data_IF_126733053123
#
_entry.id   IF_126733053123
#
_cell.length_a   1.000
_cell.length_b   1.000
_cell.length_c   1.000
_cell.angle_alpha   90.00
_cell.angle_beta   90.00
_cell.angle_gamma   90.00
#
_symmetry.space_group_name_H-M   'P 1'
#
loop_
_entity.id
_entity.type
_entity.pdbx_description
1 polymer ?
2 polymer ?
3 water ?
#
# COMPACT_ATOMS: atom_id res chain seq x y z
N UNK A 3 -15.71 3.50 -14.22
CA UNK A 3 -15.59 3.11 -12.82
C UNK A 3 -16.10 1.68 -12.62
N UNK A 4 -15.18 0.80 -12.25
CA UNK A 4 -15.50 -0.61 -12.01
C UNK A 4 -15.46 -0.86 -10.51
N UNK A 5 -16.62 -1.21 -9.94
CA UNK A 5 -16.73 -1.35 -8.49
C UNK A 5 -16.68 -2.83 -8.08
N UNK A 6 -15.83 -3.12 -7.11
CA UNK A 6 -15.75 -4.44 -6.50
C UNK A 6 -15.94 -4.32 -4.98
N UNK A 7 -16.38 -5.41 -4.33
CA UNK A 7 -16.40 -5.41 -2.86
C UNK A 7 -14.97 -5.37 -2.32
N UNK A 8 -14.79 -4.83 -1.11
CA UNK A 8 -13.43 -4.59 -0.59
C UNK A 8 -12.68 -5.87 -0.26
N UNK A 9 -13.41 -6.92 0.11
CA UNK A 9 -12.77 -8.11 0.65
C UNK A 9 -13.64 -9.34 0.52
N UNK A 10 -13.00 -10.49 0.50
CA UNK A 10 -13.71 -11.76 0.56
C UNK A 10 -12.80 -12.76 1.27
N UNK A 11 -13.40 -13.72 1.96
CA UNK A 11 -12.63 -14.71 2.71
C UNK A 11 -13.26 -16.10 2.70
N UNK A 12 -12.43 -17.12 2.86
CA UNK A 12 -12.89 -18.51 2.93
C UNK A 12 -11.76 -19.40 3.42
N UNK A 13 -12.11 -20.60 3.89
CA UNK A 13 -11.11 -21.55 4.35
C UNK A 13 -10.37 -22.11 3.14
N UNK A 14 -9.23 -22.78 3.37
CA UNK A 14 -8.53 -23.43 2.26
C UNK A 14 -9.41 -24.50 1.63
N UNK A 15 -9.24 -24.73 0.33
CA UNK A 15 -9.99 -25.75 -0.37
C UNK A 15 -11.36 -25.31 -0.83
N UNK A 16 -11.80 -24.14 -0.35
CA UNK A 16 -13.12 -23.63 -0.70
C UNK A 16 -13.09 -22.71 -1.92
N UNK A 17 -14.27 -22.29 -2.36
CA UNK A 17 -14.40 -21.44 -3.52
C UNK A 17 -14.85 -20.04 -3.13
N UNK A 18 -14.26 -19.04 -3.77
CA UNK A 18 -14.70 -17.65 -3.61
C UNK A 18 -14.93 -17.02 -4.98
N UNK A 19 -15.74 -15.97 -5.00
CA UNK A 19 -16.05 -15.26 -6.23
C UNK A 19 -15.96 -13.76 -5.99
N UNK A 20 -15.40 -13.06 -6.97
CA UNK A 20 -15.22 -11.62 -6.90
C UNK A 20 -15.91 -11.01 -8.10
N UNK A 21 -16.82 -10.07 -7.83
CA UNK A 21 -17.59 -9.44 -8.88
C UNK A 21 -17.08 -8.04 -9.18
N UNK A 22 -17.14 -7.69 -10.46
CA UNK A 22 -16.76 -6.38 -10.96
C UNK A 22 -17.97 -5.83 -11.70
N UNK A 23 -18.68 -4.89 -11.10
CA UNK A 23 -19.87 -4.30 -11.72
C UNK A 23 -19.55 -2.92 -12.28
N UNK A 24 -20.01 -2.66 -13.51
CA UNK A 24 -19.74 -1.40 -14.18
C UNK A 24 -20.86 -0.98 -15.11
N UNK A 25 -20.71 0.18 -15.72
CA UNK A 25 -21.74 0.75 -16.59
C UNK A 25 -21.83 0.02 -17.93
N UNK A 26 -22.54 0.63 -18.88
CA UNK A 26 -22.71 0.07 -20.22
C UNK A 26 -21.74 0.70 -21.21
N UNK A 27 -21.09 1.78 -20.81
CA UNK A 27 -20.11 2.46 -21.65
C UNK A 27 -18.77 1.75 -21.59
N UNK A 28 -18.29 1.51 -20.37
CA UNK A 28 -17.05 0.77 -20.18
C UNK A 28 -17.28 -0.71 -20.49
N UNK A 29 -17.86 -1.42 -19.52
CA UNK A 29 -18.26 -2.80 -19.75
C UNK A 29 -19.52 -2.76 -20.61
N UNK A 30 -19.81 -3.83 -21.34
CA UNK A 30 -20.98 -3.90 -22.19
C UNK A 30 -20.61 -4.43 -23.55
N UNK A 31 -19.54 -3.89 -24.11
CA UNK A 31 -19.05 -4.33 -25.42
C UNK A 31 -17.53 -4.33 -25.43
N UNK A 32 -16.95 -4.41 -24.24
CA UNK A 32 -15.49 -4.49 -24.10
C UNK A 32 -15.11 -5.71 -23.25
N UNK A 33 -13.96 -6.28 -23.56
CA UNK A 33 -13.49 -7.46 -22.84
C UNK A 33 -13.01 -7.07 -21.44
N UNK A 34 -12.91 -8.07 -20.57
CA UNK A 34 -12.50 -7.86 -19.19
C UNK A 34 -11.32 -8.74 -18.84
N UNK A 35 -10.30 -8.13 -18.23
CA UNK A 35 -9.15 -8.85 -17.71
C UNK A 35 -9.20 -8.89 -16.18
N UNK A 36 -8.45 -9.81 -15.59
CA UNK A 36 -8.28 -9.86 -14.14
C UNK A 36 -6.80 -9.91 -13.76
N UNK A 37 -6.44 -9.17 -12.71
CA UNK A 37 -5.05 -9.06 -12.29
C UNK A 37 -4.92 -9.42 -10.83
N UNK A 38 -3.94 -10.26 -10.52
CA UNK A 38 -3.59 -10.59 -9.15
C UNK A 38 -2.44 -9.70 -8.71
N UNK A 39 -2.47 -9.23 -7.47
CA UNK A 39 -1.36 -8.42 -6.96
C UNK A 39 -1.00 -8.74 -5.52
N UNK A 40 0.16 -9.36 -5.33
CA UNK A 40 0.72 -9.60 -4.01
C UNK A 40 1.58 -8.39 -3.64
N UNK A 41 1.33 -7.78 -2.46
CA UNK A 41 1.91 -6.49 -2.08
C UNK A 41 3.39 -6.25 -2.44
N UNK A 42 4.24 -7.26 -2.29
CA UNK A 42 5.66 -7.06 -2.49
C UNK A 42 6.17 -7.39 -3.89
N UNK A 43 5.25 -7.63 -4.82
CA UNK A 43 5.61 -8.13 -6.16
C UNK A 43 4.89 -7.39 -7.28
N UNK A 44 5.26 -7.67 -8.52
CA UNK A 44 4.62 -7.03 -9.67
C UNK A 44 3.21 -7.61 -9.84
N UNK A 45 2.22 -6.75 -10.21
CA UNK A 45 0.91 -7.30 -10.58
C UNK A 45 1.03 -8.31 -11.70
N UNK A 46 0.03 -9.18 -11.82
CA UNK A 46 0.13 -10.34 -12.68
C UNK A 46 -1.19 -10.60 -13.38
N UNK A 47 -1.17 -10.73 -14.70
CA UNK A 47 -2.38 -11.06 -15.45
C UNK A 47 -2.88 -12.46 -15.10
N UNK A 48 -4.17 -12.54 -14.75
CA UNK A 48 -4.82 -13.81 -14.41
C UNK A 48 -5.74 -14.27 -15.52
N UNK A 49 -6.52 -13.33 -16.05
CA UNK A 49 -7.49 -13.62 -17.07
C UNK A 49 -7.57 -12.46 -18.04
N UNK A 50 -7.80 -12.78 -19.32
CA UNK A 50 -7.99 -11.77 -20.33
C UNK A 50 -9.08 -12.26 -21.27
N UNK A 51 -9.67 -11.34 -22.03
CA UNK A 51 -10.77 -11.67 -22.92
C UNK A 51 -11.88 -12.45 -22.19
N UNK A 52 -12.27 -11.94 -21.02
CA UNK A 52 -13.37 -12.47 -20.24
C UNK A 52 -13.08 -13.80 -19.51
N UNK A 53 -12.57 -14.79 -20.25
CA UNK A 53 -12.49 -16.15 -19.73
C UNK A 53 -11.15 -16.82 -20.02
N UNK A 54 -10.34 -16.23 -20.88
CA UNK A 54 -9.07 -16.84 -21.27
C UNK A 54 -7.99 -16.63 -20.22
N UNK A 55 -7.17 -17.65 -20.01
CA UNK A 55 -6.04 -17.55 -19.09
C UNK A 55 -4.71 -17.61 -19.83
N UNK A 56 -3.74 -16.78 -19.40
CA UNK A 56 -2.39 -16.92 -19.92
C UNK A 56 -1.59 -17.90 -19.07
N UNK A 57 -1.65 -19.18 -19.41
CA UNK A 57 -0.96 -20.22 -18.66
C UNK A 57 0.52 -19.86 -18.45
N UNK A 58 1.14 -20.35 -17.37
CA UNK A 58 0.59 -21.40 -16.51
C UNK A 58 -0.14 -20.96 -15.24
N UNK A 59 -1.10 -20.05 -15.39
CA UNK A 59 -2.10 -19.83 -14.35
C UNK A 59 -3.11 -20.97 -14.37
N UNK A 60 -3.31 -21.66 -13.22
CA UNK A 60 -4.09 -22.89 -13.23
C UNK A 60 -5.59 -22.66 -13.42
N UNK A 61 -6.29 -23.74 -13.76
CA UNK A 61 -7.72 -23.66 -14.05
C UNK A 61 -8.55 -23.47 -12.79
N UNK A 62 -7.87 -23.34 -11.64
CA UNK A 62 -8.53 -22.99 -10.40
C UNK A 62 -9.10 -21.57 -10.50
N UNK A 63 -8.55 -20.80 -11.43
CA UNK A 63 -9.06 -19.46 -11.72
C UNK A 63 -9.94 -19.49 -12.96
N UNK A 64 -11.11 -18.85 -12.88
CA UNK A 64 -12.01 -18.78 -14.02
C UNK A 64 -12.76 -17.46 -14.02
N UNK A 65 -13.01 -16.94 -15.21
CA UNK A 65 -13.71 -15.68 -15.37
C UNK A 65 -15.00 -15.84 -16.12
N UNK A 66 -15.95 -14.95 -15.85
CA UNK A 66 -17.19 -14.92 -16.61
C UNK A 66 -17.70 -13.49 -16.69
N UNK A 67 -18.73 -13.28 -17.50
CA UNK A 67 -19.28 -11.95 -17.70
C UNK A 67 -20.78 -12.03 -17.97
N UNK A 68 -21.52 -11.10 -17.37
CA UNK A 68 -22.97 -11.09 -17.46
C UNK A 68 -23.45 -9.74 -17.97
N UNK A 69 -23.15 -9.43 -19.23
CA UNK A 69 -23.59 -8.20 -19.85
C UNK A 69 -22.70 -7.03 -19.45
N UNK A 70 -22.80 -6.62 -18.19
CA UNK A 70 -22.01 -5.50 -17.69
C UNK A 70 -21.57 -5.71 -16.23
N UNK A 71 -21.25 -6.95 -15.90
CA UNK A 71 -20.79 -7.29 -14.56
C UNK A 71 -19.97 -8.57 -14.60
N UNK A 72 -18.66 -8.38 -14.64
CA UNK A 72 -17.71 -9.48 -14.72
C UNK A 72 -17.56 -10.17 -13.37
N UNK A 73 -17.14 -11.43 -13.41
CA UNK A 73 -16.96 -12.21 -12.19
C UNK A 73 -15.72 -13.10 -12.28
N UNK A 74 -14.81 -12.94 -11.33
CA UNK A 74 -13.69 -13.85 -11.14
C UNK A 74 -14.07 -14.90 -10.11
N UNK A 75 -13.66 -16.14 -10.34
CA UNK A 75 -13.93 -17.23 -9.41
C UNK A 75 -12.64 -18.00 -9.14
N UNK A 76 -12.43 -18.36 -7.88
CA UNK A 76 -11.23 -19.09 -7.45
C UNK A 76 -11.63 -20.30 -6.64
N UNK A 77 -11.39 -21.49 -7.19
CA UNK A 77 -11.67 -22.74 -6.50
C UNK A 77 -10.39 -23.30 -5.89
N UNK A 78 -10.54 -24.24 -4.96
CA UNK A 78 -9.40 -24.89 -4.33
C UNK A 78 -8.47 -23.89 -3.67
N UNK A 79 -9.06 -22.91 -2.99
CA UNK A 79 -8.30 -21.82 -2.38
C UNK A 79 -7.10 -22.32 -1.58
N UNK A 80 -5.95 -21.73 -1.85
CA UNK A 80 -4.72 -22.03 -1.11
C UNK A 80 -4.08 -20.75 -0.59
N UNK A 81 -3.12 -20.92 0.31
CA UNK A 81 -2.44 -19.79 0.95
C UNK A 81 -1.91 -18.77 -0.06
N UNK A 82 -1.37 -19.28 -1.16
CA UNK A 82 -0.69 -18.44 -2.13
C UNK A 82 -1.62 -17.56 -2.92
N UNK A 83 -2.93 -17.74 -2.73
CA UNK A 83 -3.93 -16.96 -3.41
C UNK A 83 -4.26 -15.67 -2.67
N UNK A 84 -3.70 -15.51 -1.47
CA UNK A 84 -3.93 -14.30 -0.69
C UNK A 84 -3.27 -13.10 -1.38
N UNK A 85 -4.08 -12.20 -1.91
CA UNK A 85 -3.60 -11.06 -2.67
C UNK A 85 -4.74 -10.09 -2.92
N UNK A 86 -4.44 -8.98 -3.58
CA UNK A 86 -5.49 -8.10 -4.09
C UNK A 86 -5.80 -8.46 -5.53
N UNK A 87 -7.09 -8.53 -5.86
CA UNK A 87 -7.54 -8.84 -7.22
C UNK A 87 -8.29 -7.66 -7.84
N UNK A 88 -7.92 -7.33 -9.07
CA UNK A 88 -8.51 -6.21 -9.80
C UNK A 88 -9.04 -6.69 -11.14
N UNK A 89 -10.22 -6.19 -11.52
CA UNK A 89 -10.69 -6.29 -12.90
C UNK A 89 -10.23 -5.06 -13.65
N UNK A 90 -10.22 -5.15 -14.98
CA UNK A 90 -9.80 -4.04 -15.82
C UNK A 90 -10.33 -4.13 -17.23
N UNK A 91 -10.75 -2.99 -17.78
CA UNK A 91 -11.24 -2.91 -19.15
C UNK A 91 -10.59 -1.74 -19.89
N UNK A 92 -10.48 -1.92 -21.20
CA UNK A 92 -9.84 -0.97 -22.09
C UNK A 92 -10.90 -0.41 -23.04
N UNK A 93 -11.22 0.87 -22.88
CA UNK A 93 -12.25 1.52 -23.68
C UNK A 93 -11.71 2.69 -24.51
N UNK A 94 -10.54 2.52 -25.15
CA UNK A 94 -10.02 3.55 -26.04
C UNK A 94 -10.81 3.51 -27.33
N UNK A 95 -12.11 3.69 -27.16
CA UNK A 95 -13.05 3.47 -28.22
C UNK A 95 -14.02 4.65 -28.27
N UNK A 96 -13.49 5.85 -28.59
CA UNK A 96 -12.07 6.19 -28.70
C UNK A 96 -11.63 7.15 -27.61
N UNK A 97 -10.31 7.30 -27.44
CA UNK A 97 -9.71 8.36 -26.61
C UNK A 97 -9.85 8.24 -25.08
N UNK A 98 -10.62 7.25 -24.62
CA UNK A 98 -10.71 6.95 -23.19
C UNK A 98 -9.86 5.73 -22.86
N UNK A 99 -8.97 5.80 -21.88
CA UNK A 99 -8.03 4.71 -21.68
C UNK A 99 -8.54 3.48 -20.95
N UNK A 100 -7.70 2.94 -20.07
CA UNK A 100 -8.05 1.79 -19.24
C UNK A 100 -8.70 2.23 -17.96
N UNK A 101 -9.55 1.37 -17.40
CA UNK A 101 -10.07 1.55 -16.05
C UNK A 101 -9.81 0.26 -15.26
N UNK A 102 -9.57 0.40 -13.97
CA UNK A 102 -9.34 -0.74 -13.08
C UNK A 102 -10.43 -0.84 -12.02
N UNK A 103 -10.65 -2.04 -11.50
CA UNK A 103 -11.57 -2.25 -10.39
C UNK A 103 -11.02 -1.59 -9.14
N UNK A 104 -11.70 -1.72 -8.00
CA UNK A 104 -11.41 -0.89 -6.82
C UNK A 104 -10.30 -1.27 -5.80
N UNK A 105 -9.95 -2.54 -5.56
CA UNK A 105 -10.64 -3.71 -6.02
C UNK A 105 -10.91 -4.58 -4.79
N UNK A 106 -10.40 -5.81 -4.76
CA UNK A 106 -10.81 -6.79 -3.74
C UNK A 106 -9.66 -7.57 -3.09
N UNK A 107 -9.61 -7.57 -1.76
CA UNK A 107 -8.61 -8.34 -1.02
C UNK A 107 -9.11 -9.75 -0.68
N UNK A 108 -8.34 -10.77 -1.04
CA UNK A 108 -8.70 -12.17 -0.77
C UNK A 108 -7.97 -12.70 0.46
N UNK A 109 -8.73 -13.16 1.46
CA UNK A 109 -8.18 -13.76 2.67
C UNK A 109 -8.47 -15.26 2.75
N UNK A 110 -7.45 -16.03 3.11
CA UNK A 110 -7.60 -17.46 3.32
C UNK A 110 -7.50 -17.79 4.81
N UNK A 111 -8.61 -18.25 5.39
CA UNK A 111 -8.70 -18.56 6.80
C UNK A 111 -7.93 -19.83 7.14
N UNK A 112 -6.63 -19.67 7.41
CA UNK A 112 -5.73 -20.79 7.62
C UNK A 112 -5.42 -21.10 9.06
N UNK A 113 -6.07 -20.39 9.98
CA UNK A 113 -5.95 -20.69 11.41
C UNK A 113 -7.16 -20.17 12.18
N UNK A 114 -7.39 -20.70 13.40
CA UNK A 114 -8.57 -20.29 14.17
C UNK A 114 -8.50 -18.82 14.55
N UNK A 115 -9.65 -18.21 14.82
CA UNK A 115 -9.66 -16.79 15.14
C UNK A 115 -8.98 -16.56 16.46
N UNK A 116 -8.24 -15.45 16.54
CA UNK A 116 -7.61 -15.02 17.77
C UNK A 116 -8.06 -13.60 18.08
N UNK A 117 -8.46 -13.37 19.32
CA UNK A 117 -8.94 -12.06 19.72
C UNK A 117 -7.78 -11.10 19.94
N UNK A 118 -7.96 -9.82 19.62
CA UNK A 118 -6.87 -8.86 19.74
C UNK A 118 -6.58 -8.46 21.19
N UNK A 119 -5.31 -8.25 21.49
CA UNK A 119 -4.90 -7.66 22.74
C UNK A 119 -4.63 -6.19 22.43
N UNK A 120 -5.13 -5.30 23.27
CA UNK A 120 -5.05 -3.86 23.02
C UNK A 120 -4.20 -3.19 24.09
N UNK A 121 -3.24 -2.38 23.64
CA UNK A 121 -2.37 -1.63 24.54
C UNK A 121 -2.43 -0.16 24.15
N UNK A 122 -2.93 0.68 25.06
CA UNK A 122 -3.04 2.11 24.79
C UNK A 122 -2.07 2.89 25.67
N UNK A 123 -1.08 3.52 25.05
CA UNK A 123 -0.11 4.36 25.75
C UNK A 123 -0.54 5.83 25.69
N UNK A 124 -0.56 6.53 26.85
CA UNK A 124 -0.81 7.97 26.80
C UNK A 124 0.43 8.69 26.32
N UNK A 125 0.35 10.01 26.06
CA UNK A 125 1.55 10.78 25.70
C UNK A 125 2.59 10.77 26.81
N UNK A 126 3.85 10.59 26.43
CA UNK A 126 4.95 10.61 27.39
C UNK A 126 5.19 12.03 27.87
N UNK A 127 5.71 12.14 29.08
CA UNK A 127 6.05 13.46 29.60
C UNK A 127 7.04 14.11 28.66
N UNK A 128 7.90 13.30 28.06
CA UNK A 128 8.93 13.82 27.17
C UNK A 128 8.30 14.41 25.92
N UNK A 129 7.18 13.85 25.50
CA UNK A 129 6.50 14.35 24.32
C UNK A 129 5.76 15.65 24.61
N UNK A 130 5.09 15.71 25.75
CA UNK A 130 4.40 16.93 26.17
C UNK A 130 5.40 18.06 26.28
N UNK A 131 6.59 17.74 26.79
CA UNK A 131 7.65 18.71 26.95
C UNK A 131 8.08 19.23 25.58
N UNK A 132 7.86 18.42 24.55
CA UNK A 132 8.11 18.82 23.17
C UNK A 132 6.86 19.45 22.54
N UNK A 133 5.91 19.86 23.37
CA UNK A 133 4.72 20.59 22.93
C UNK A 133 3.82 19.78 21.99
N UNK A 134 3.80 18.47 22.18
CA UNK A 134 2.95 17.59 21.39
C UNK A 134 2.34 16.54 22.29
N UNK A 135 1.28 15.90 21.79
CA UNK A 135 0.64 14.82 22.51
C UNK A 135 0.13 13.79 21.50
N UNK A 136 0.50 12.54 21.71
CA UNK A 136 0.10 11.45 20.83
C UNK A 136 -0.30 10.23 21.64
N UNK A 137 -1.55 9.83 21.49
CA UNK A 137 -2.01 8.58 22.06
C UNK A 137 -1.70 7.48 21.05
N UNK A 138 -1.11 6.39 21.52
CA UNK A 138 -0.74 5.28 20.66
C UNK A 138 -1.48 4.03 21.07
N UNK A 139 -2.31 3.52 20.15
CA UNK A 139 -3.03 2.28 20.39
C UNK A 139 -2.39 1.15 19.59
N UNK A 140 -1.79 0.19 20.29
CA UNK A 140 -1.16 -0.95 19.65
C UNK A 140 -2.03 -2.19 19.82
N UNK A 141 -2.27 -2.88 18.72
CA UNK A 141 -3.12 -4.08 18.72
C UNK A 141 -2.29 -5.26 18.27
N UNK A 142 -2.41 -6.38 18.97
CA UNK A 142 -1.55 -7.53 18.70
C UNK A 142 -2.25 -8.88 18.89
N UNK A 143 -1.64 -9.90 18.30
CA UNK A 143 -2.04 -11.30 18.47
C UNK A 143 -3.46 -11.63 18.00
N UNK A 144 -3.87 -11.05 16.88
CA UNK A 144 -5.22 -11.31 16.36
C UNK A 144 -5.19 -11.94 14.96
N UNK A 145 -6.19 -12.77 14.69
CA UNK A 145 -6.38 -13.38 13.38
C UNK A 145 -7.87 -13.58 13.13
N UNK A 146 -8.35 -13.30 11.91
CA UNK A 146 -7.62 -12.82 10.73
C UNK A 146 -7.17 -11.37 10.87
N UNK A 147 -6.32 -10.95 9.93
CA UNK A 147 -5.70 -9.64 9.96
C UNK A 147 -6.59 -8.54 9.41
N UNK A 148 -7.66 -8.24 10.13
CA UNK A 148 -8.56 -7.17 9.75
C UNK A 148 -9.22 -6.63 11.01
N UNK A 149 -9.15 -5.31 11.18
CA UNK A 149 -9.77 -4.65 12.32
C UNK A 149 -10.20 -3.25 11.92
N UNK A 150 -11.13 -2.68 12.69
CA UNK A 150 -11.47 -1.27 12.59
C UNK A 150 -11.28 -0.67 13.97
N UNK A 151 -10.85 0.59 13.99
CA UNK A 151 -10.57 1.30 15.22
C UNK A 151 -11.46 2.53 15.32
N UNK A 152 -11.96 2.78 16.53
CA UNK A 152 -12.74 3.97 16.83
C UNK A 152 -12.18 4.63 18.09
N UNK A 153 -11.93 5.93 18.01
CA UNK A 153 -11.38 6.70 19.13
C UNK A 153 -12.48 7.55 19.73
N UNK A 154 -12.43 7.76 21.03
CA UNK A 154 -13.35 8.67 21.71
C UNK A 154 -12.61 9.58 22.68
N UNK A 155 -13.12 10.79 22.83
CA UNK A 155 -12.63 11.74 23.84
C UNK A 155 -13.81 12.12 24.72
N UNK A 156 -13.71 11.76 26.00
CA UNK A 156 -14.84 11.86 26.94
C UNK A 156 -16.12 11.27 26.32
N UNK A 157 -16.02 10.01 25.89
CA UNK A 157 -17.14 9.24 25.39
C UNK A 157 -17.73 9.76 24.06
N UNK A 158 -17.07 10.73 23.44
CA UNK A 158 -17.53 11.29 22.17
C UNK A 158 -16.60 10.86 21.01
N UNK A 159 -17.18 10.34 19.91
CA UNK A 159 -16.35 9.86 18.80
C UNK A 159 -15.40 10.92 18.22
N UNK A 160 -14.15 10.52 17.98
CA UNK A 160 -13.14 11.40 17.45
C UNK A 160 -12.61 10.85 16.14
N UNK A 161 -12.67 11.67 15.09
CA UNK A 161 -12.10 11.32 13.79
C UNK A 161 -10.86 12.17 13.45
N UNK A 162 -10.86 13.42 13.90
CA UNK A 162 -9.78 14.35 13.58
C UNK A 162 -8.45 13.90 14.17
N UNK A 163 -7.39 14.01 13.37
CA UNK A 163 -6.05 13.71 13.83
C UNK A 163 -5.79 12.23 14.07
N UNK A 164 -6.58 11.38 13.41
CA UNK A 164 -6.46 9.93 13.55
C UNK A 164 -5.73 9.29 12.37
N UNK A 165 -4.81 8.37 12.67
CA UNK A 165 -4.07 7.64 11.65
C UNK A 165 -3.94 6.18 12.06
N UNK A 166 -4.16 5.28 11.10
CA UNK A 166 -4.15 3.85 11.40
C UNK A 166 -3.42 3.07 10.32
N UNK A 167 -2.72 2.02 10.73
CA UNK A 167 -2.00 1.17 9.80
C UNK A 167 -2.77 -0.08 9.47
N UNK A 168 -2.50 -0.63 8.30
CA UNK A 168 -3.09 -1.89 7.89
C UNK A 168 -2.39 -3.04 8.62
N UNK A 169 -3.16 -4.00 9.15
CA UNK A 169 -2.58 -5.09 9.95
C UNK A 169 -1.41 -5.80 9.27
N UNK A 170 -0.32 -5.98 10.01
CA UNK A 170 0.90 -6.62 9.54
C UNK A 170 1.18 -7.90 10.32
N UNK A 171 1.69 -8.92 9.64
CA UNK A 171 1.92 -10.22 10.27
C UNK A 171 3.07 -10.19 11.27
N UNK A 172 2.79 -10.64 12.50
CA UNK A 172 3.80 -10.76 13.54
C UNK A 172 4.68 -11.97 13.25
N UNK A 173 5.71 -12.18 14.05
CA UNK A 173 6.61 -13.31 13.85
C UNK A 173 5.92 -14.64 14.16
N UNK A 174 4.88 -14.60 14.98
CA UNK A 174 4.13 -15.80 15.33
C UNK A 174 2.95 -16.04 14.39
N UNK A 175 2.97 -15.37 13.24
CA UNK A 175 1.97 -15.54 12.18
C UNK A 175 0.57 -15.04 12.53
N UNK A 176 0.41 -14.38 13.67
CA UNK A 176 -0.80 -13.62 13.93
C UNK A 176 -0.51 -12.20 13.49
N UNK A 177 -1.50 -11.32 13.58
CA UNK A 177 -1.35 -9.96 13.07
C UNK A 177 -1.29 -8.93 14.19
N UNK A 178 -0.72 -7.77 13.87
CA UNK A 178 -0.74 -6.60 14.74
C UNK A 178 -1.14 -5.39 13.91
N UNK A 179 -1.57 -4.34 14.60
CA UNK A 179 -1.89 -3.08 13.94
C UNK A 179 -1.62 -1.95 14.93
N UNK A 180 -1.61 -0.71 14.44
CA UNK A 180 -1.40 0.44 15.31
C UNK A 180 -2.32 1.57 14.88
N UNK A 181 -2.72 2.39 15.84
CA UNK A 181 -3.50 3.60 15.53
C UNK A 181 -3.01 4.72 16.43
N UNK A 182 -3.03 5.94 15.89
CA UNK A 182 -2.56 7.11 16.63
C UNK A 182 -3.65 8.18 16.71
N UNK A 183 -3.69 8.89 17.84
CA UNK A 183 -4.54 10.07 17.96
C UNK A 183 -3.65 11.25 18.35
N UNK A 184 -3.56 12.23 17.44
CA UNK A 184 -2.74 13.41 17.65
C UNK A 184 -3.52 14.55 18.27
N UNK A 185 -3.03 15.01 19.40
CA UNK A 185 -3.65 16.11 20.13
C UNK A 185 -2.59 17.13 20.47
N UNK A 186 -3.02 18.31 20.89
CA UNK A 186 -2.13 19.29 21.52
C UNK A 186 -2.13 18.98 23.00
N UNK A 187 -1.13 19.50 23.75
CA UNK A 187 -1.14 19.31 25.21
C UNK A 187 -2.40 19.85 25.87
N UNK A 188 -2.94 20.94 25.33
CA UNK A 188 -4.16 21.51 25.89
C UNK A 188 -5.34 20.56 25.70
N UNK A 189 -5.48 20.03 24.49
CA UNK A 189 -6.55 19.10 24.22
C UNK A 189 -6.47 17.90 25.18
N UNK A 190 -5.29 17.30 25.25
CA UNK A 190 -5.07 16.14 26.11
C UNK A 190 -5.49 16.44 27.55
N UNK A 191 -5.13 17.64 28.02
CA UNK A 191 -5.38 18.07 29.39
C UNK A 191 -6.83 18.48 29.65
N UNK A 192 -7.54 18.89 28.60
CA UNK A 192 -8.88 19.44 28.74
C UNK A 192 -9.99 18.40 28.66
N UNK A 193 -9.61 17.11 28.64
CA UNK A 193 -10.59 16.03 28.65
C UNK A 193 -10.27 15.04 29.75
N UNK A 194 -11.30 14.43 30.31
CA UNK A 194 -11.13 13.57 31.47
C UNK A 194 -10.76 12.15 31.08
N UNK A 195 -11.07 11.75 29.85
CA UNK A 195 -10.85 10.38 29.41
C UNK A 195 -10.71 10.30 27.89
N UNK A 196 -9.92 9.33 27.43
CA UNK A 196 -9.81 9.00 26.01
C UNK A 196 -9.84 7.49 25.89
N UNK A 197 -10.36 6.99 24.78
CA UNK A 197 -10.46 5.54 24.61
C UNK A 197 -10.15 5.07 23.18
N UNK A 198 -9.53 3.90 23.09
CA UNK A 198 -9.25 3.24 21.82
C UNK A 198 -10.08 1.98 21.78
N UNK A 199 -10.99 1.90 20.81
CA UNK A 199 -11.90 0.79 20.67
C UNK A 199 -11.58 0.04 19.39
N UNK A 200 -11.15 -1.20 19.54
CA UNK A 200 -10.81 -2.06 18.42
C UNK A 200 -11.93 -3.08 18.19
N UNK A 201 -12.49 -3.11 16.98
CA UNK A 201 -13.49 -4.12 16.62
C UNK A 201 -12.84 -5.17 15.71
N UNK A 202 -12.94 -6.42 16.13
CA UNK A 202 -12.37 -7.54 15.41
C UNK A 202 -13.40 -8.67 15.37
N UNK A 203 -13.80 -9.05 14.16
CA UNK A 203 -14.80 -10.09 13.97
C UNK A 203 -16.06 -9.83 14.79
N UNK A 204 -16.56 -8.60 14.74
CA UNK A 204 -17.84 -8.27 15.32
C UNK A 204 -17.83 -8.01 16.81
N UNK A 205 -16.66 -8.15 17.44
CA UNK A 205 -16.53 -7.95 18.88
C UNK A 205 -15.49 -6.88 19.18
N UNK A 206 -15.69 -6.17 20.29
CA UNK A 206 -14.90 -4.99 20.62
C UNK A 206 -14.02 -5.20 21.85
N UNK A 207 -12.81 -4.66 21.78
CA UNK A 207 -11.92 -4.57 22.93
C UNK A 207 -11.50 -3.12 23.07
N UNK A 208 -11.65 -2.59 24.28
CA UNK A 208 -11.50 -1.16 24.52
C UNK A 208 -10.51 -0.90 25.64
N UNK A 209 -9.64 0.09 25.46
CA UNK A 209 -8.76 0.57 26.51
C UNK A 209 -8.97 2.06 26.68
N UNK A 210 -8.79 2.56 27.91
CA UNK A 210 -8.99 3.98 28.21
C UNK A 210 -7.76 4.54 28.92
N UNK A 211 -7.49 5.84 28.73
CA UNK A 211 -6.45 6.54 29.47
C UNK A 211 -6.92 7.95 29.83
N UNK A 212 -6.29 8.53 30.85
CA UNK A 212 -6.62 9.87 31.29
C UNK A 212 -5.37 10.51 31.87
N UNK A 213 -5.26 11.84 31.77
CA UNK A 213 -4.16 12.54 32.45
C UNK A 213 -4.10 12.20 33.95
N UNK A 214 -3.02 11.56 34.38
CA UNK A 214 -2.87 11.08 35.76
C UNK A 214 -4.08 10.25 36.18
N UNK B 1 9.47 -15.21 -19.39
CA UNK B 1 10.38 -14.78 -20.49
C UNK B 1 10.64 -13.27 -20.43
N UNK B 2 9.61 -12.49 -20.72
CA UNK B 2 9.74 -11.02 -20.81
C UNK B 2 10.14 -10.40 -19.47
N UNK B 3 10.84 -9.26 -19.54
CA UNK B 3 11.31 -8.57 -18.32
C UNK B 3 11.23 -7.04 -18.47
N UNK B 4 10.72 -6.38 -17.44
CA UNK B 4 10.57 -4.92 -17.43
C UNK B 4 11.08 -4.35 -16.12
N UNK B 5 11.98 -3.36 -16.20
CA UNK B 5 12.63 -2.81 -15.01
C UNK B 5 12.56 -1.27 -14.99
N UNK B 6 11.82 -0.72 -14.04
CA UNK B 6 11.63 0.72 -13.97
C UNK B 6 12.74 1.39 -13.18
N UNK B 7 13.09 2.62 -13.58
CA UNK B 7 14.08 3.41 -12.85
C UNK B 7 13.66 4.88 -12.86
N UNK B 8 14.30 5.67 -12.00
CA UNK B 8 14.17 7.12 -12.07
C UNK B 8 13.35 7.73 -10.96
N UNK B 9 12.85 6.88 -10.06
CA UNK B 9 11.99 7.33 -8.98
C UNK B 9 12.76 7.87 -7.78
N UNK B 10 12.14 8.78 -7.05
CA UNK B 10 12.73 9.36 -5.87
C UNK B 10 11.76 10.29 -5.15
N UNK B 11 12.30 11.25 -4.40
CA UNK B 11 11.49 12.21 -3.69
C UNK B 11 11.68 13.60 -4.30
N UNK B 12 10.59 14.27 -4.65
CA UNK B 12 10.66 15.59 -5.28
C UNK B 12 9.61 16.55 -4.74
N UNK B 13 9.81 17.84 -5.00
CA UNK B 13 8.88 18.87 -4.56
C UNK B 13 7.80 19.09 -5.63
N UNK B 14 6.58 19.46 -5.19
CA UNK B 14 5.53 19.75 -6.18
C UNK B 14 5.92 20.90 -7.13
N UNK B 15 5.51 20.77 -8.39
CA UNK B 15 5.78 21.79 -9.39
C UNK B 15 7.01 21.49 -10.23
N UNK B 16 7.86 20.59 -9.76
CA UNK B 16 9.06 20.21 -10.50
C UNK B 16 8.78 19.06 -11.47
N UNK B 17 9.79 18.69 -12.26
CA UNK B 17 9.62 17.65 -13.27
C UNK B 17 10.46 16.43 -12.92
N UNK B 18 10.11 15.30 -13.50
CA UNK B 18 10.84 14.06 -13.25
C UNK B 18 10.57 13.07 -14.37
N UNK B 19 11.62 12.46 -14.90
CA UNK B 19 11.48 11.47 -15.96
C UNK B 19 11.71 10.06 -15.43
N UNK B 20 10.75 9.17 -15.70
CA UNK B 20 10.91 7.77 -15.37
C UNK B 20 11.31 7.01 -16.63
N UNK B 21 11.98 5.88 -16.45
CA UNK B 21 12.41 5.04 -17.55
C UNK B 21 12.08 3.60 -17.24
N UNK B 22 11.82 2.83 -18.28
CA UNK B 22 11.56 1.41 -18.15
C UNK B 22 12.37 0.62 -19.17
N UNK B 23 13.27 -0.22 -18.68
CA UNK B 23 14.14 -1.03 -19.53
C UNK B 23 13.50 -2.39 -19.82
N UNK B 24 13.16 -2.62 -21.08
CA UNK B 24 12.49 -3.86 -21.50
C UNK B 24 13.49 -4.86 -22.06
N UNK B 25 13.27 -6.14 -21.76
CA UNK B 25 14.18 -7.18 -22.18
C UNK B 25 13.47 -8.52 -22.42
N UNK B 26 14.06 -9.37 -23.25
CA UNK B 26 13.57 -10.72 -23.49
C UNK B 26 12.20 -10.78 -24.18
N UNK B 27 11.91 -9.77 -25.00
CA UNK B 27 10.79 -9.84 -25.94
C UNK B 27 10.97 -8.78 -27.01
N UNK B 28 10.19 -8.86 -28.08
CA UNK B 28 10.32 -7.94 -29.20
C UNK B 28 9.66 -6.61 -28.87
N UNK B 29 10.43 -5.72 -28.25
CA UNK B 29 9.95 -4.43 -27.78
C UNK B 29 9.26 -3.62 -28.88
N UNK B 30 9.86 -3.61 -30.06
CA UNK B 30 9.35 -2.81 -31.17
C UNK B 30 7.99 -3.28 -31.66
N UNK B 31 7.60 -4.49 -31.26
CA UNK B 31 6.35 -5.07 -31.72
C UNK B 31 5.19 -4.92 -30.76
N UNK B 32 5.44 -4.38 -29.57
CA UNK B 32 4.40 -4.25 -28.56
C UNK B 32 4.17 -2.81 -28.11
N UNK B 33 2.91 -2.47 -27.89
CA UNK B 33 2.58 -1.24 -27.19
C UNK B 33 2.90 -1.39 -25.71
N UNK B 34 2.92 -0.29 -24.97
CA UNK B 34 3.32 -0.32 -23.56
C UNK B 34 2.50 0.64 -22.71
N UNK B 35 2.53 0.43 -21.38
CA UNK B 35 1.68 1.17 -20.46
C UNK B 35 2.37 1.56 -19.17
N UNK B 36 1.94 2.69 -18.61
CA UNK B 36 2.31 3.08 -17.25
C UNK B 36 1.06 3.03 -16.37
N UNK B 37 1.21 2.46 -15.18
CA UNK B 37 0.14 2.40 -14.19
C UNK B 37 0.75 2.72 -12.82
N UNK B 38 -0.03 3.35 -11.94
CA UNK B 38 0.48 3.75 -10.63
C UNK B 38 -0.44 3.31 -9.50
N UNK B 39 0.15 3.10 -8.32
CA UNK B 39 -0.61 2.76 -7.12
C UNK B 39 -0.16 3.62 -5.97
N UNK B 40 -1.02 4.53 -5.55
CA UNK B 40 -0.73 5.37 -4.40
C UNK B 40 -0.75 4.49 -3.16
N UNK B 41 0.03 4.86 -2.13
CA UNK B 41 0.12 4.05 -0.90
C UNK B 41 -1.25 3.65 -0.33
N UNK B 42 -1.45 2.36 -0.16
CA UNK B 42 -2.67 1.83 0.43
C UNK B 42 -3.92 1.97 -0.44
N UNK B 43 -3.73 2.03 -1.76
CA UNK B 43 -4.86 2.19 -2.67
C UNK B 43 -4.76 1.26 -3.88
N UNK B 44 -5.68 1.44 -4.83
CA UNK B 44 -5.77 0.57 -5.99
C UNK B 44 -4.93 1.05 -7.17
N UNK B 45 -4.96 0.27 -8.25
CA UNK B 45 -4.22 0.61 -9.47
C UNK B 45 -4.95 1.70 -10.24
N UNK B 46 -4.21 2.63 -10.83
CA UNK B 46 -4.76 3.74 -11.59
C UNK B 46 -3.94 3.90 -12.87
N UNK B 47 -4.61 3.79 -14.02
CA UNK B 47 -3.94 3.86 -15.30
C UNK B 47 -3.53 5.30 -15.62
N UNK B 48 -2.28 5.51 -16.06
CA UNK B 48 -1.79 6.87 -16.30
C UNK B 48 -1.58 7.17 -17.78
N UNK B 49 -0.95 6.26 -18.52
CA UNK B 49 -0.72 6.50 -19.93
C UNK B 49 -0.42 5.23 -20.72
N UNK B 50 -0.61 5.32 -22.03
CA UNK B 50 -0.34 4.20 -22.91
C UNK B 50 0.25 4.72 -24.21
N UNK B 51 1.04 3.85 -24.86
CA UNK B 51 1.63 4.17 -26.14
C UNK B 51 1.58 2.93 -27.04
N UNK B 52 1.21 3.14 -28.31
CA UNK B 52 1.10 2.04 -29.26
C UNK B 52 2.48 1.61 -29.74
N UNK B 53 2.54 0.44 -30.38
CA UNK B 53 3.82 -0.18 -30.69
C UNK B 53 4.71 0.72 -31.55
N UNK B 54 4.07 1.50 -32.42
CA UNK B 54 4.78 2.38 -33.36
C UNK B 54 4.99 3.78 -32.79
N UNK B 55 4.41 4.03 -31.61
CA UNK B 55 4.58 5.29 -30.93
C UNK B 55 3.76 6.41 -31.53
N UNK B 56 2.77 6.04 -32.35
CA UNK B 56 1.96 7.02 -33.06
C UNK B 56 0.73 7.45 -32.27
N UNK B 57 0.23 6.55 -31.43
CA UNK B 57 -0.91 6.87 -30.58
C UNK B 57 -0.48 6.98 -29.12
N UNK B 58 -0.85 8.09 -28.48
CA UNK B 58 -0.57 8.31 -27.08
C UNK B 58 -1.89 8.61 -26.36
N UNK B 59 -2.12 7.93 -25.23
CA UNK B 59 -3.33 8.11 -24.44
C UNK B 59 -2.97 8.35 -22.98
N UNK B 60 -3.71 9.25 -22.35
CA UNK B 60 -3.44 9.64 -20.96
C UNK B 60 -4.74 9.73 -20.14
N UNK B 61 -4.62 9.51 -18.84
CA UNK B 61 -5.74 9.74 -17.94
C UNK B 61 -5.92 11.24 -17.81
N UNK B 62 -7.15 11.70 -17.60
CA UNK B 62 -7.43 13.13 -17.51
C UNK B 62 -6.73 13.79 -16.32
N UNK B 63 -6.32 12.99 -15.33
CA UNK B 63 -5.68 13.53 -14.14
C UNK B 63 -4.25 13.96 -14.44
N UNK B 64 -3.66 13.40 -15.48
CA UNK B 64 -2.29 13.73 -15.85
C UNK B 64 -2.20 14.43 -17.20
N UNK B 65 -3.35 14.63 -17.85
CA UNK B 65 -3.38 15.29 -19.14
C UNK B 65 -2.68 16.65 -19.11
N UNK B 66 -1.85 16.90 -20.11
CA UNK B 66 -1.15 18.16 -20.22
C UNK B 66 0.11 18.26 -19.36
N UNK B 67 0.23 17.39 -18.38
CA UNK B 67 1.36 17.40 -17.46
C UNK B 67 2.38 16.31 -17.81
N UNK B 68 1.89 15.13 -18.18
CA UNK B 68 2.76 13.98 -18.45
C UNK B 68 2.88 13.72 -19.95
N UNK B 69 4.02 13.15 -20.36
CA UNK B 69 4.24 12.78 -21.77
C UNK B 69 4.90 11.40 -21.85
N UNK B 70 4.27 10.47 -22.56
CA UNK B 70 4.83 9.13 -22.71
C UNK B 70 5.58 9.00 -24.05
N UNK B 71 6.74 8.35 -24.01
CA UNK B 71 7.54 8.17 -25.23
C UNK B 71 8.35 6.88 -25.19
N UNK B 72 8.98 6.53 -26.30
CA UNK B 72 9.74 5.29 -26.38
C UNK B 72 10.96 5.42 -27.28
N UNK B 73 11.93 4.55 -27.04
CA UNK B 73 13.15 4.52 -27.84
C UNK B 73 13.51 3.08 -28.13
N UNK B 74 13.03 2.59 -29.27
CA UNK B 74 13.25 1.21 -29.67
C UNK B 74 14.75 0.86 -29.75
N UNK B 75 15.57 1.85 -30.09
CA UNK B 75 17.02 1.67 -30.14
C UNK B 75 17.58 1.22 -28.80
N UNK B 76 16.90 1.61 -27.73
CA UNK B 76 17.33 1.30 -26.37
C UNK B 76 16.36 0.40 -25.63
N UNK B 77 15.32 -0.07 -26.32
CA UNK B 77 14.26 -0.85 -25.67
C UNK B 77 13.85 -0.19 -24.36
N UNK B 78 13.64 1.12 -24.41
CA UNK B 78 13.28 1.88 -23.22
C UNK B 78 11.99 2.66 -23.42
N UNK B 79 11.13 2.60 -22.42
CA UNK B 79 9.90 3.37 -22.36
C UNK B 79 10.11 4.49 -21.33
N UNK B 80 9.57 5.67 -21.61
CA UNK B 80 9.74 6.82 -20.74
C UNK B 80 8.40 7.36 -20.24
N UNK B 81 8.44 8.04 -19.10
CA UNK B 81 7.33 8.84 -18.65
C UNK B 81 7.89 10.17 -18.16
N UNK B 82 7.68 11.23 -18.95
CA UNK B 82 8.07 12.56 -18.54
C UNK B 82 6.95 13.15 -17.70
N UNK B 83 7.25 13.40 -16.42
CA UNK B 83 6.25 13.93 -15.50
C UNK B 83 6.62 15.36 -15.17
N UNK B 84 5.82 16.31 -15.64
CA UNK B 84 6.03 17.72 -15.32
C UNK B 84 4.92 18.24 -14.41
N UNK B 85 5.20 19.38 -13.77
CA UNK B 85 4.24 20.03 -12.88
C UNK B 85 3.67 19.06 -11.84
N UNK B 86 4.56 18.38 -11.14
CA UNK B 86 4.15 17.32 -10.23
C UNK B 86 3.36 17.85 -9.04
N UNK B 87 2.42 17.03 -8.57
CA UNK B 87 1.53 17.38 -7.49
C UNK B 87 1.63 16.31 -6.41
N UNK B 88 1.29 16.65 -5.16
CA UNK B 88 1.37 15.69 -4.07
C UNK B 88 0.56 14.45 -4.41
N UNK B 89 -0.56 14.65 -5.08
CA UNK B 89 -1.46 13.56 -5.44
C UNK B 89 -0.89 12.64 -6.54
N UNK B 90 0.30 12.96 -7.04
CA UNK B 90 1.00 12.09 -7.98
C UNK B 90 1.87 11.06 -7.26
N UNK B 91 1.95 11.19 -5.93
CA UNK B 91 2.72 10.23 -5.13
C UNK B 91 2.16 8.82 -5.34
N UNK B 92 3.02 7.91 -5.80
CA UNK B 92 2.63 6.52 -6.04
C UNK B 92 3.81 5.67 -6.46
N UNK B 93 3.62 4.36 -6.45
CA UNK B 93 4.54 3.43 -7.06
C UNK B 93 4.16 3.26 -8.51
N UNK B 94 5.09 3.58 -9.42
CA UNK B 94 4.81 3.52 -10.85
C UNK B 94 5.31 2.25 -11.52
N UNK B 95 4.40 1.51 -12.14
CA UNK B 95 4.71 0.27 -12.85
C UNK B 95 4.76 0.46 -14.36
N UNK B 96 5.75 -0.16 -15.00
CA UNK B 96 5.82 -0.28 -16.45
C UNK B 96 5.07 -1.58 -16.82
N UNK B 97 4.30 -1.55 -17.92
CA UNK B 97 3.57 -2.74 -18.35
C UNK B 97 3.54 -2.90 -19.85
N UNK B 98 3.80 -4.11 -20.31
CA UNK B 98 3.76 -4.45 -21.72
C UNK B 98 2.33 -4.78 -22.11
N UNK B 99 1.98 -4.48 -23.35
CA UNK B 99 0.69 -4.87 -23.89
C UNK B 99 0.80 -6.21 -24.62
N UNK B 100 -0.25 -7.01 -24.52
CA UNK B 100 -0.20 -8.39 -24.98
C UNK B 100 0.01 -8.54 -26.49
N UNK B 101 -0.66 -7.72 -27.28
CA UNK B 101 -0.67 -7.90 -28.73
C UNK B 101 0.63 -7.49 -29.38
N UNK B 102 1.15 -8.36 -30.24
CA UNK B 102 2.36 -8.09 -31.01
C UNK B 102 1.96 -7.64 -32.41
N UNK B 103 2.64 -6.60 -32.90
CA UNK B 103 2.39 -6.05 -34.23
C UNK B 103 3.65 -6.09 -35.06
N UNK B 104 3.46 -6.11 -36.38
CA UNK B 104 4.54 -5.84 -37.32
C UNK B 104 4.13 -4.61 -38.08
N UNK B 105 5.06 -3.67 -38.24
CA UNK B 105 4.76 -2.43 -38.94
C UNK B 105 4.26 -2.75 -40.35
N UNK B 106 3.21 -2.04 -40.76
CA UNK B 106 2.59 -2.28 -42.06
C UNK B 106 2.56 -0.99 -42.87
N UNK B 107 2.92 0.13 -42.23
CA UNK B 107 2.94 1.44 -42.89
C UNK B 107 4.19 2.22 -42.50
N UNK B 108 4.91 2.72 -43.50
CA UNK B 108 6.24 3.33 -43.30
C UNK B 108 6.32 4.81 -43.68
N UNK B 109 7.49 5.40 -43.45
CA UNK B 109 7.74 6.82 -43.71
C UNK B 109 6.79 7.71 -42.92
N UNK B 120 10.52 5.59 -37.94
CA UNK B 120 10.08 5.46 -39.34
C UNK B 120 8.69 4.86 -39.43
N UNK B 121 8.44 3.75 -38.74
CA UNK B 121 7.12 3.14 -38.75
C UNK B 121 6.10 4.07 -38.14
N UNK B 122 4.99 4.29 -38.85
CA UNK B 122 3.91 5.11 -38.33
C UNK B 122 2.55 4.42 -38.54
N UNK B 123 2.58 3.10 -38.36
CA UNK B 123 1.37 2.30 -38.29
C UNK B 123 0.54 2.81 -37.12
N UNK B 124 -0.77 2.94 -37.34
CA UNK B 124 -1.64 3.62 -36.38
C UNK B 124 -2.45 2.62 -35.54
N UNK B 125 -2.19 1.34 -35.70
CA UNK B 125 -2.94 0.32 -34.96
C UNK B 125 -2.67 0.42 -33.45
N UNK B 126 -3.71 0.80 -32.70
CA UNK B 126 -3.58 1.09 -31.28
C UNK B 126 -3.40 -0.13 -30.40
N UNK B 127 -3.35 0.11 -29.09
CA UNK B 127 -3.11 -0.95 -28.13
C UNK B 127 -4.41 -1.69 -27.79
N UNK B 128 -4.31 -2.96 -27.43
CA UNK B 128 -5.48 -3.77 -27.03
C UNK B 128 -5.85 -3.57 -25.55
N UNK B 129 -4.87 -3.25 -24.73
CA UNK B 129 -5.13 -2.84 -23.35
C UNK B 129 -5.12 -3.96 -22.34
N UNK B 130 -4.39 -5.01 -22.63
CA UNK B 130 -4.24 -6.15 -21.73
C UNK B 130 -2.82 -6.16 -21.21
N UNK B 131 -2.64 -5.87 -19.93
CA UNK B 131 -1.32 -5.73 -19.32
C UNK B 131 -0.69 -7.09 -18.98
N UNK B 132 0.00 -7.71 -19.93
CA UNK B 132 0.40 -9.12 -19.75
C UNK B 132 1.73 -9.30 -19.02
N UNK B 133 2.51 -8.24 -18.85
CA UNK B 133 3.73 -8.31 -18.06
C UNK B 133 3.99 -6.98 -17.38
N UNK B 134 4.35 -7.05 -16.10
CA UNK B 134 4.53 -5.87 -15.27
C UNK B 134 5.91 -5.88 -14.64
N UNK B 135 6.46 -4.71 -14.40
CA UNK B 135 7.69 -4.59 -13.63
C UNK B 135 7.34 -4.45 -12.16
N UNK B 136 8.37 -4.40 -11.32
CA UNK B 136 8.21 -4.28 -9.87
C UNK B 136 7.87 -2.85 -9.46
N UNK B 137 8.13 -1.91 -10.37
CA UNK B 137 7.77 -0.52 -10.17
C UNK B 137 8.85 0.35 -9.52
N UNK B 138 8.71 1.66 -9.70
CA UNK B 138 9.60 2.63 -9.06
C UNK B 138 8.78 3.69 -8.32
N UNK B 139 9.21 4.00 -7.10
CA UNK B 139 8.43 4.86 -6.20
C UNK B 139 8.70 6.35 -6.41
N UNK B 140 7.63 7.11 -6.59
CA UNK B 140 7.70 8.56 -6.71
C UNK B 140 6.98 9.22 -5.54
N UNK B 141 7.69 10.08 -4.82
CA UNK B 141 7.13 10.78 -3.67
C UNK B 141 7.20 12.29 -3.89
N UNK B 142 6.03 12.91 -3.96
CA UNK B 142 5.93 14.35 -4.16
C UNK B 142 5.44 14.98 -2.86
N UNK B 143 6.27 15.82 -2.26
CA UNK B 143 5.94 16.44 -0.97
C UNK B 143 6.64 17.79 -0.80
N UNK B 144 5.99 18.66 -0.04
CA UNK B 144 6.54 19.99 0.28
C UNK B 144 7.51 19.91 1.45
N UNK B 145 7.55 18.76 2.13
CA UNK B 145 8.39 18.59 3.30
C UNK B 145 9.87 18.57 2.91
N UNK B 146 10.74 18.89 3.86
CA UNK B 146 12.18 18.76 3.67
C UNK B 146 12.69 17.65 4.57
N UNK B 147 13.89 17.14 4.25
CA UNK B 147 14.50 16.03 4.98
C UNK B 147 14.64 16.34 6.46
N UNK B 148 14.21 15.38 7.30
CA UNK B 148 14.07 15.65 8.72
C UNK B 148 14.11 14.34 9.50
N UNK B 149 15.01 14.27 10.46
CA UNK B 149 15.16 13.11 11.32
C UNK B 149 14.09 13.09 12.39
N UNK B 150 13.80 11.90 12.94
CA UNK B 150 12.68 11.72 13.87
C UNK B 150 12.98 12.25 15.26
N UNK B 151 11.92 12.57 15.98
CA UNK B 151 11.99 12.72 17.43
C UNK B 151 11.52 11.39 17.99
N UNK B 152 12.28 10.82 18.93
CA UNK B 152 11.95 9.51 19.47
C UNK B 152 11.44 9.65 20.91
N UNK B 153 10.21 9.21 21.15
CA UNK B 153 9.57 9.32 22.47
C UNK B 153 9.25 7.94 23.02
N UNK B 154 9.52 7.72 24.32
CA UNK B 154 9.35 6.40 24.91
C UNK B 154 7.90 6.06 25.23
N UNK B 155 7.56 4.80 25.06
CA UNK B 155 6.25 4.27 25.43
C UNK B 155 6.45 3.34 26.61
N UNK B 156 6.24 3.88 27.80
CA UNK B 156 6.60 3.17 29.02
C UNK B 156 5.55 2.16 29.45
N UNK B 157 5.99 1.03 30.04
CA UNK B 157 5.07 0.01 30.56
C UNK B 157 4.35 0.47 31.83
N UNK B 158 3.46 -0.38 32.36
CA UNK B 158 2.71 -0.07 33.58
C UNK B 158 1.85 1.18 33.41
N UNK B 164 0.40 -13.05 31.57
CA UNK B 164 0.78 -12.94 32.97
C UNK B 164 2.28 -12.84 33.13
N UNK B 165 2.72 -11.86 33.93
CA UNK B 165 4.13 -11.62 34.15
C UNK B 165 4.81 -11.02 32.93
N UNK B 166 4.04 -10.23 32.17
CA UNK B 166 4.54 -9.62 30.93
C UNK B 166 4.10 -8.16 30.86
N UNK B 167 4.96 -7.33 30.25
CA UNK B 167 4.64 -5.93 30.04
C UNK B 167 5.09 -5.51 28.66
N UNK B 168 4.32 -4.61 28.06
CA UNK B 168 4.63 -4.07 26.74
C UNK B 168 5.23 -2.69 26.88
N UNK B 169 6.29 -2.43 26.12
CA UNK B 169 6.91 -1.12 26.07
C UNK B 169 7.38 -0.88 24.64
N UNK B 170 7.56 0.37 24.25
CA UNK B 170 8.02 0.68 22.92
C UNK B 170 8.67 2.05 22.77
N UNK B 171 8.80 2.48 21.52
CA UNK B 171 9.17 3.85 21.23
C UNK B 171 8.39 4.39 20.04
N UNK B 172 7.93 5.62 20.19
CA UNK B 172 7.28 6.36 19.11
C UNK B 172 8.34 7.14 18.34
N UNK B 173 8.49 6.79 17.06
CA UNK B 173 9.38 7.50 16.15
C UNK B 173 8.54 8.46 15.31
N UNK B 174 8.66 9.75 15.60
CA UNK B 174 7.71 10.72 15.07
C UNK B 174 8.32 11.82 14.20
N UNK B 175 7.53 12.27 13.22
CA UNK B 175 7.86 13.46 12.41
C UNK B 175 9.21 13.36 11.70
N UNK B 176 9.37 12.33 10.90
CA UNK B 176 10.55 12.19 10.06
C UNK B 176 10.16 12.21 8.59
N UNK B 177 11.15 12.47 7.73
CA UNK B 177 10.92 12.50 6.29
C UNK B 177 12.26 12.43 5.56
N UNK B 178 12.34 11.62 4.48
CA UNK B 178 11.34 10.70 3.94
C UNK B 178 11.49 9.32 4.57
N UNK B 179 10.73 8.33 4.11
CA UNK B 179 10.93 6.97 4.56
C UNK B 179 12.28 6.49 4.05
N UNK B 180 12.84 5.43 4.66
CA UNK B 180 12.36 4.70 5.82
C UNK B 180 13.21 4.96 7.05
N UNK B 181 12.72 4.51 8.21
CA UNK B 181 13.53 4.40 9.41
C UNK B 181 13.65 2.91 9.73
N UNK B 182 14.71 2.55 10.44
CA UNK B 182 14.89 1.18 10.92
C UNK B 182 14.95 1.23 12.43
N UNK B 183 14.53 0.15 13.08
CA UNK B 183 14.51 0.10 14.54
C UNK B 183 15.04 -1.23 15.05
N UNK B 184 15.93 -1.15 16.04
CA UNK B 184 16.43 -2.32 16.74
C UNK B 184 16.23 -2.07 18.24
N UNK B 185 16.45 -3.10 19.05
CA UNK B 185 16.36 -2.98 20.50
C UNK B 185 17.60 -3.57 21.13
N UNK B 186 18.20 -2.84 22.06
CA UNK B 186 19.45 -3.25 22.69
C UNK B 186 20.52 -3.69 21.67
N UNK B 187 20.69 -2.89 20.63
CA UNK B 187 21.70 -3.13 19.61
C UNK B 187 21.55 -4.49 18.95
N UNK B 188 20.31 -4.98 18.89
CA UNK B 188 20.02 -6.20 18.16
C UNK B 188 20.15 -7.47 18.98
N UNK B 189 20.35 -7.33 20.29
CA UNK B 189 20.43 -8.50 21.18
C UNK B 189 19.04 -8.90 21.65
N UNK B 190 18.10 -7.98 21.55
CA UNK B 190 16.70 -8.26 21.89
C UNK B 190 15.87 -8.36 20.61
N UNK B 191 15.44 -9.58 20.29
CA UNK B 191 14.70 -9.83 19.06
C UNK B 191 13.43 -10.65 19.30
N UNK B 192 13.15 -10.98 20.56
CA UNK B 192 11.98 -11.77 20.90
C UNK B 192 10.79 -10.86 21.23
N UNK B 193 9.68 -11.07 20.54
CA UNK B 193 8.48 -10.31 20.82
C UNK B 193 8.50 -8.91 20.27
N UNK B 194 9.53 -8.59 19.48
CA UNK B 194 9.62 -7.27 18.88
C UNK B 194 8.75 -7.17 17.62
N UNK B 195 8.03 -6.07 17.50
CA UNK B 195 7.30 -5.78 16.28
C UNK B 195 7.36 -4.31 15.94
N UNK B 196 7.87 -4.02 14.75
CA UNK B 196 7.96 -2.66 14.26
C UNK B 196 6.88 -2.43 13.21
N UNK B 197 6.06 -1.41 13.44
CA UNK B 197 4.88 -1.21 12.62
C UNK B 197 5.23 -0.43 11.36
N UNK B 198 4.37 -0.52 10.34
CA UNK B 198 4.50 0.33 9.15
C UNK B 198 4.32 1.80 9.53
N UNK B 199 4.80 2.69 8.68
CA UNK B 199 4.67 4.13 8.93
C UNK B 199 3.29 4.66 8.53
N UNK B 200 2.84 5.68 9.26
CA UNK B 200 1.66 6.44 8.85
C UNK B 200 2.10 7.82 8.36
N UNK B 201 1.34 8.38 7.44
CA UNK B 201 1.62 9.72 6.92
C UNK B 201 0.63 10.71 7.52
N UNK B 202 1.13 11.57 8.39
CA UNK B 202 0.30 12.57 9.03
C UNK B 202 -0.08 13.69 8.06
N UNK B 203 -1.11 14.45 8.40
CA UNK B 203 -1.55 15.57 7.55
C UNK B 203 -0.45 16.59 7.40
N UNK B 204 0.48 16.60 8.35
CA UNK B 204 1.62 17.53 8.34
C UNK B 204 2.62 17.19 7.25
N UNK B 205 2.44 16.02 6.63
CA UNK B 205 3.34 15.57 5.60
C UNK B 205 4.60 14.90 6.17
N UNK B 206 4.59 14.62 7.46
CA UNK B 206 5.70 13.91 8.09
C UNK B 206 5.22 12.51 8.49
N UNK B 207 6.14 11.56 8.47
CA UNK B 207 5.82 10.19 8.84
C UNK B 207 6.03 9.94 10.32
N UNK B 208 5.30 8.95 10.83
CA UNK B 208 5.54 8.45 12.17
C UNK B 208 5.34 6.94 12.16
N UNK B 209 6.09 6.24 13.00
CA UNK B 209 5.80 4.84 13.31
C UNK B 209 6.15 4.51 14.75
N UNK B 210 5.86 3.28 15.13
CA UNK B 210 6.14 2.80 16.47
C UNK B 210 6.72 1.40 16.40
N UNK B 211 7.55 1.09 17.39
CA UNK B 211 8.06 -0.25 17.59
C UNK B 211 7.74 -0.63 19.02
N UNK B 212 7.40 -1.90 19.22
CA UNK B 212 6.96 -2.40 20.52
C UNK B 212 7.59 -3.76 20.79
N UNK B 213 7.90 -4.00 22.06
CA UNK B 213 8.40 -5.28 22.51
C UNK B 213 7.68 -5.67 23.80
N UNK B 214 7.40 -6.95 23.97
CA UNK B 214 6.83 -7.46 25.21
C UNK B 214 7.91 -8.20 26.00
N UNK B 215 8.10 -7.79 27.25
CA UNK B 215 9.19 -8.30 28.07
C UNK B 215 8.68 -8.77 29.43
N UNK B 216 9.48 -9.58 30.15
CA UNK B 216 9.08 -10.04 31.48
C UNK B 216 8.90 -8.87 32.45
N UNK B 217 7.71 -8.77 33.04
CA UNK B 217 7.41 -7.70 33.98
C UNK B 217 8.34 -7.76 35.20
N UNK B 218 8.90 -8.93 35.46
CA UNK B 218 9.75 -9.15 36.63
C UNK B 218 11.07 -8.40 36.51
N UNK B 219 11.58 -8.32 35.29
CA UNK B 219 12.91 -7.76 35.03
C UNK B 219 12.96 -6.24 35.06
N UNK B 220 11.79 -5.60 35.01
CA UNK B 220 11.70 -4.15 34.96
C UNK B 220 12.37 -3.52 36.17
N UNK B 221 12.87 -2.30 36.00
CA UNK B 221 13.54 -1.59 37.07
C UNK B 221 14.97 -2.05 37.27
N UNK B 222 15.33 -3.16 36.61
CA UNK B 222 16.68 -3.70 36.66
C UNK B 222 17.23 -3.84 35.24
N UNK B 223 16.39 -4.29 34.31
CA UNK B 223 16.79 -4.50 32.92
C UNK B 223 16.64 -3.23 32.08
N UNK B 224 17.70 -2.90 31.34
CA UNK B 224 17.68 -1.74 30.47
C UNK B 224 17.21 -2.11 29.07
N UNK B 225 16.30 -1.29 28.53
CA UNK B 225 15.78 -1.45 27.17
C UNK B 225 16.01 -0.15 26.41
N UNK B 226 16.75 -0.26 25.32
CA UNK B 226 17.11 0.88 24.49
C UNK B 226 16.49 0.67 23.11
N UNK B 227 15.82 1.70 22.62
CA UNK B 227 15.31 1.77 21.27
C UNK B 227 16.35 2.40 20.35
N UNK B 228 16.86 1.62 19.39
CA UNK B 228 17.88 2.10 18.44
C UNK B 228 17.24 2.49 17.11
N UNK B 229 17.16 3.78 16.84
CA UNK B 229 16.49 4.29 15.65
C UNK B 229 17.49 4.84 14.65
N UNK B 230 17.35 4.47 13.38
CA UNK B 230 18.23 4.99 12.33
C UNK B 230 17.45 5.55 11.14
N UNK B 231 17.84 6.75 10.74
CA UNK B 231 17.23 7.42 9.59
C UNK B 231 18.33 7.90 8.67
N UNK B 232 18.64 7.09 7.66
CA UNK B 232 19.73 7.38 6.73
C UNK B 232 19.60 8.73 6.02
N UNK B 233 18.41 9.03 5.47
CA UNK B 233 18.21 10.29 4.72
C UNK B 233 18.67 11.54 5.45
N UNK B 234 18.51 11.60 6.76
CA UNK B 234 18.99 12.74 7.54
C UNK B 234 20.29 12.39 8.26
N UNK B 235 20.82 11.21 8.00
CA UNK B 235 22.05 10.74 8.66
C UNK B 235 21.95 10.86 10.18
N UNK B 236 20.96 10.19 10.77
CA UNK B 236 20.78 10.23 12.21
C UNK B 236 20.70 8.82 12.81
N UNK B 237 21.27 8.71 14.00
CA UNK B 237 21.17 7.51 14.84
C UNK B 237 20.73 7.98 16.22
N UNK B 238 19.61 7.45 16.69
CA UNK B 238 19.07 7.81 18.00
C UNK B 238 18.98 6.55 18.87
N UNK B 239 19.40 6.68 20.12
CA UNK B 239 19.31 5.59 21.08
C UNK B 239 18.55 6.08 22.30
N UNK B 240 17.26 5.78 22.35
CA UNK B 240 16.40 6.27 23.41
C UNK B 240 16.10 5.20 24.46
N UNK B 241 16.23 5.58 25.73
CA UNK B 241 15.96 4.67 26.83
C UNK B 241 14.47 4.67 27.14
N UNK B 242 13.93 3.49 27.40
CA UNK B 242 12.51 3.33 27.73
C UNK B 242 12.37 2.65 29.09
N UNK B 243 12.05 3.44 30.12
CA UNK B 243 11.98 2.94 31.49
C UNK B 243 10.56 3.07 32.07
N UNK B 244 10.28 2.34 33.16
CA UNK B 244 8.92 2.30 33.73
C UNK B 244 8.37 3.65 34.22
N UNK B 245 9.24 4.59 34.58
CA UNK B 245 8.80 5.87 35.15
C UNK B 245 8.03 5.65 36.46
#
# INVERSE_FOLDING_TARGET
QSVLTQPPSVSAAPGQKVTISCSGSSSNIGDNYVSWYQHLPGTAPKLLIYENTRRPSGIPDRFSGSKSGTSATLAITGLQTGDEADYYCGTWDVRPNRGAVFGTGTKVTVLGQPKANPTVTLFPPSSEELQANKATLVCLISDFYPGAVTVAWKADSSPVKAGVETTTPSKQSNNKYAASSYLSLTPEQWKSHRSYSCQVTHEGSTVEKTVAPTECS
QAILVESGGGVVQPGRSLRLSCAASQFTFSGHGLHWVRQAPGKGLEWVASISFAGTKMDYADSVKGRFAISRDNSKNTLYLQMNSLRVEDTALYYCAKDMREYECEYWTSDXXDFGRPQPCIDRRGVVGIFDMWGQGTMVTVSTASTKGPSVFPLAPSSKSTSGGTAALGCLVKDYFPEPVTVSWNSGALTSGVHTFPAVLQSSGLYSLSSVVTVPSSSLGTQTYICNVNHKPSNTKVDKRVEPKSCDKGLEVLFQ
#
